data_IF_425980225010
#
_entry.id   IF_425980225010
#
_cell.length_a   1.000
_cell.length_b   1.000
_cell.length_c   1.000
_cell.angle_alpha   90.00
_cell.angle_beta   90.00
_cell.angle_gamma   90.00
#
_symmetry.space_group_name_H-M   'P 1'
#
loop_
_entity.id
_entity.type
_entity.pdbx_description
1 polymer ?
#
# COMPACT_ATOMS: atom_id res chain seq x y z
N UNK A 1 -30.34 34.31 -34.20
CA UNK A 1 -29.21 33.95 -34.77
C UNK A 1 -27.65 34.73 -34.14
N UNK A 2 -27.22 34.01 -33.72
CA UNK A 2 -26.27 34.57 -32.80
C UNK A 2 -25.54 35.12 -31.25
N UNK A 3 -25.31 33.78 -30.68
CA UNK A 3 -24.20 33.80 -30.35
C UNK A 3 -23.58 32.65 -29.28
N UNK A 4 -22.85 32.50 -29.42
CA UNK A 4 -22.20 31.65 -28.33
C UNK A 4 -20.71 30.82 -28.98
N UNK A 5 -19.58 31.35 -29.71
CA UNK A 5 -18.23 31.10 -29.66
C UNK A 5 -17.21 32.11 -29.52
N UNK A 6 -16.38 32.08 -28.42
CA UNK A 6 -15.01 32.41 -27.85
C UNK A 6 -14.74 32.16 -26.44
N UNK A 7 -13.87 30.98 -26.73
CA UNK A 7 -13.09 30.85 -25.70
C UNK A 7 -12.27 28.94 -25.82
N UNK A 8 -11.30 29.07 -26.27
CA UNK A 8 -10.65 27.65 -26.69
C UNK A 8 -9.75 27.78 -27.47
N UNK A 9 -8.24 28.49 -26.71
CA UNK A 9 -6.93 28.88 -27.15
C UNK A 9 -5.77 28.49 -26.12
N UNK A 10 -6.13 27.70 -25.20
CA UNK A 10 -5.03 27.67 -24.07
C UNK A 10 -4.92 26.39 -23.66
N UNK A 11 -5.74 25.83 -24.13
CA UNK A 11 -5.33 23.85 -23.76
C UNK A 11 -4.38 23.13 -24.39
N UNK A 12 -4.88 23.30 -25.84
CA UNK A 12 -3.71 22.72 -26.90
C UNK A 12 -2.07 22.92 -26.73
N UNK A 13 -1.79 24.30 -26.18
CA UNK A 13 -0.40 24.19 -26.34
C UNK A 13 0.50 23.64 -25.30
N UNK A 14 -0.51 23.55 -24.11
CA UNK A 14 0.48 22.84 -22.80
C UNK A 14 -0.05 21.13 -23.23
N UNK A 15 -0.98 21.12 -24.02
CA UNK A 15 -0.85 19.39 -24.13
C UNK A 15 0.01 18.79 -25.20
N UNK A 16 0.87 20.18 -26.03
CA UNK A 16 1.74 19.49 -27.20
C UNK A 16 2.83 19.39 -26.56
N UNK A 17 3.18 20.48 -25.59
CA UNK A 17 4.97 20.54 -24.86
C UNK A 17 4.54 18.93 -24.39
N UNK A 18 3.80 19.05 -23.27
CA UNK A 18 4.07 17.78 -22.83
C UNK A 18 4.38 16.65 -23.68
N UNK A 19 3.58 16.34 -24.72
CA UNK A 19 4.09 15.09 -26.08
C UNK A 19 5.13 14.92 -26.43
N UNK A 20 6.21 16.60 -26.53
CA UNK A 20 7.13 16.70 -26.77
C UNK A 20 8.56 16.66 -26.09
N UNK A 21 8.42 16.80 -25.07
CA UNK A 21 8.72 16.66 -24.00
C UNK A 21 9.30 15.31 -22.84
N UNK A 22 7.82 14.48 -23.61
CA UNK A 22 8.22 12.64 -22.98
C UNK A 22 8.80 12.56 -24.45
N UNK A 23 9.06 12.51 -25.78
CA UNK A 23 9.53 11.68 -26.81
C UNK A 23 10.90 12.48 -26.68
N UNK A 24 11.59 13.33 -26.14
CA UNK A 24 13.08 13.64 -25.44
C UNK A 24 13.34 12.78 -24.85
N UNK A 25 12.48 12.40 -23.12
CA UNK A 25 12.82 11.59 -22.61
C UNK A 25 13.12 10.07 -22.90
N UNK A 26 11.85 9.75 -24.06
CA UNK A 26 12.28 8.64 -24.80
C UNK A 26 13.38 8.37 -25.15
N UNK A 27 13.49 9.48 -26.00
CA UNK A 27 14.96 9.54 -27.46
C UNK A 27 16.14 9.41 -26.35
N UNK A 28 16.21 10.33 -25.29
CA UNK A 28 17.47 9.87 -24.24
C UNK A 28 17.77 8.52 -23.65
N UNK A 29 16.23 7.78 -23.20
CA UNK A 29 16.68 6.57 -22.26
C UNK A 29 16.95 5.90 -23.44
N UNK A 30 16.52 5.87 -24.93
CA UNK A 30 17.27 4.91 -25.88
C UNK A 30 18.66 4.87 -26.37
N UNK A 31 19.14 6.30 -26.63
CA UNK A 31 20.42 6.68 -26.19
C UNK A 31 21.62 6.04 -24.93
N UNK A 32 20.56 6.13 -23.83
CA UNK A 32 21.79 5.16 -22.78
C UNK A 32 21.53 4.15 -22.90
N UNK A 33 20.91 3.09 -22.91
CA UNK A 33 20.24 2.10 -23.08
C UNK A 33 21.38 1.53 -24.07
N UNK A 34 21.29 2.10 -25.26
CA UNK A 34 22.70 1.84 -26.58
C UNK A 34 24.15 2.06 -25.80
N UNK A 35 24.58 3.51 -25.59
CA UNK A 35 25.66 3.40 -25.05
C UNK A 35 25.54 2.09 -23.30
N UNK A 36 24.99 2.32 -23.15
CA UNK A 36 25.08 1.01 -21.83
C UNK A 36 25.76 -1.00 -22.80
N UNK A 37 24.45 -1.21 -23.85
CA UNK A 37 24.97 -1.99 -24.57
C UNK A 37 26.57 -1.71 -25.36
N UNK A 38 26.54 -0.93 -25.61
CA UNK A 38 28.05 -0.86 -26.52
C UNK A 38 29.15 -0.97 -25.35
N UNK A 39 29.30 -0.08 -24.40
CA UNK A 39 29.90 -0.95 -23.13
C UNK A 39 30.26 -1.91 -22.65
N UNK A 40 28.99 -3.01 -22.68
CA UNK A 40 28.82 -4.36 -22.24
C UNK A 40 29.82 -5.16 -23.56
N UNK A 41 29.68 -4.68 -24.69
CA UNK A 41 29.84 -5.32 -25.93
C UNK A 41 31.51 -5.26 -25.56
N UNK A 42 31.99 -3.84 -25.63
CA UNK A 42 33.38 -4.06 -25.79
C UNK A 42 34.25 -4.45 -24.37
N UNK A 43 33.76 -4.63 -23.21
CA UNK A 43 34.31 -4.98 -22.07
C UNK A 43 33.94 -7.27 -22.52
N UNK A 44 33.22 -7.13 -23.61
CA UNK A 44 33.29 -8.52 -23.57
C UNK A 44 34.80 -8.79 -24.80
N UNK A 45 34.92 -8.19 -25.55
CA UNK A 45 35.61 -7.92 -26.85
C UNK A 45 37.14 -7.58 -25.99
N UNK A 46 37.30 -7.07 -24.82
CA UNK A 46 38.42 -6.87 -24.05
C UNK A 46 39.02 -8.05 -23.63
N UNK A 47 38.14 -8.94 -22.62
CA UNK A 47 38.69 -10.47 -21.99
C UNK A 47 37.82 -11.36 -22.69
N UNK A 48 38.60 -12.32 -23.39
CA UNK A 48 38.52 -14.15 -24.03
C UNK A 48 38.45 -14.61 -23.17
N UNK A 49 38.47 -14.85 -21.99
CA UNK A 49 38.70 -16.05 -21.11
C UNK A 49 37.69 -15.80 -20.30
N UNK A 50 36.78 -15.86 -19.69
CA UNK A 50 35.37 -15.91 -19.36
C UNK A 50 34.52 -16.88 -19.88
N UNK A 51 34.90 -18.10 -20.48
CA UNK A 51 34.43 -19.70 -20.44
C UNK A 51 34.73 -20.91 -19.67
N UNK A 52 34.07 -20.96 -18.94
CA UNK A 52 33.87 -22.20 -18.09
C UNK A 52 35.37 -22.56 -16.60
N UNK A 53 35.25 -22.43 -15.67
CA UNK A 53 35.59 -22.32 -14.73
C UNK A 53 35.39 -22.55 -13.08
N UNK A 54 34.77 -23.97 -12.84
CA UNK A 54 34.91 -24.33 -11.60
C UNK A 54 35.90 -24.00 -10.53
N UNK A 55 35.05 -23.24 -9.41
CA UNK A 55 35.94 -23.14 -8.31
C UNK A 55 35.47 -23.45 -6.96
N UNK A 56 36.09 -24.39 -6.59
CA UNK A 56 36.35 -24.87 -4.99
C UNK A 56 36.60 -23.66 -4.32
N UNK A 57 36.63 -23.87 -2.64
CA UNK A 57 36.54 -22.86 -1.45
C UNK A 57 37.55 -23.23 -1.31
N UNK A 58 38.81 -22.67 -0.49
CA UNK A 58 39.22 -23.21 0.33
C UNK A 58 39.80 -21.91 1.12
N UNK A 59 39.46 -21.68 2.92
CA UNK A 59 40.25 -20.49 3.45
C UNK A 59 41.28 -19.74 3.50
N UNK A 60 41.05 -18.95 4.05
CA UNK A 60 42.00 -18.52 5.30
C UNK A 60 42.25 -16.56 5.63
N UNK A 61 41.75 -15.65 6.25
CA UNK A 61 42.72 -15.11 7.11
C UNK A 61 41.67 -13.95 7.45
N UNK A 62 41.82 -13.02 8.90
CA UNK A 62 41.37 -11.74 9.69
C UNK A 62 42.07 -11.14 9.85
N UNK A 63 41.64 -9.86 9.67
CA UNK A 63 42.46 -9.16 10.31
C UNK A 63 41.85 -8.07 11.10
N UNK A 64 41.75 -7.31 12.31
CA UNK A 64 41.20 -6.21 13.01
C UNK A 64 41.59 -4.95 12.52
N UNK A 65 40.52 -4.10 12.36
CA UNK A 65 40.52 -2.79 13.45
C UNK A 65 39.36 -1.87 13.16
N UNK A 66 38.67 -1.34 14.27
CA UNK A 66 37.09 -0.71 14.72
C UNK A 66 37.77 0.68 14.95
N UNK A 67 37.58 1.98 15.46
CA UNK A 67 35.74 2.61 15.28
C UNK A 67 36.15 3.97 14.51
N UNK A 68 35.76 4.45 13.16
CA UNK A 68 34.89 5.81 13.53
C UNK A 68 33.57 5.90 12.74
N UNK A 69 32.44 6.89 13.18
CA UNK A 69 31.38 6.96 12.79
C UNK A 69 31.43 8.15 11.50
N UNK A 70 30.43 8.24 10.44
CA UNK A 70 29.80 8.61 10.12
C UNK A 70 28.66 7.98 9.07
N UNK A 71 27.39 8.80 9.14
CA UNK A 71 26.63 8.65 8.29
C UNK A 71 25.87 8.68 6.69
N UNK A 72 25.27 8.18 6.35
CA UNK A 72 24.77 7.83 5.03
C UNK A 72 25.37 7.16 4.25
N UNK A 73 24.68 6.19 4.22
CA UNK A 73 24.98 4.87 3.00
C UNK A 73 24.02 5.12 1.73
N UNK A 74 23.86 6.30 1.03
CA UNK A 74 23.80 5.81 -0.36
C UNK A 74 24.13 5.18 -0.89
N UNK A 75 23.63 3.88 -1.36
CA UNK A 75 23.80 3.18 -2.31
C UNK A 75 22.53 2.47 -2.57
N UNK A 76 22.55 2.11 -4.34
CA UNK A 76 22.09 2.87 -5.48
C UNK A 76 20.87 1.93 -5.61
N UNK A 77 19.99 3.42 -6.70
CA UNK A 77 19.15 3.10 -7.54
C UNK A 77 19.38 2.49 -8.77
N UNK A 78 18.49 1.21 -9.32
CA UNK A 78 18.17 0.69 -10.74
C UNK A 78 18.64 -0.55 -11.05
N UNK A 79 18.13 -1.28 -11.05
CA UNK A 79 18.96 -2.91 -11.53
C UNK A 79 17.95 -3.67 -10.94
N UNK A 80 16.67 -3.98 -11.82
CA UNK A 80 15.61 -5.52 -11.99
C UNK A 80 14.19 -5.13 -11.67
N UNK A 81 13.51 -4.40 -12.89
CA UNK A 81 12.07 -4.38 -12.87
C UNK A 81 11.45 -5.29 -13.05
N UNK A 82 11.16 -6.18 -12.94
CA UNK A 82 10.52 -7.55 -13.59
C UNK A 82 9.05 -7.63 -14.40
N UNK A 83 8.90 -8.55 -14.63
CA UNK A 83 7.39 -8.37 -15.82
C UNK A 83 5.99 -8.21 -15.03
N UNK A 84 6.49 -8.17 -13.75
CA UNK A 84 4.98 -7.86 -12.70
C UNK A 84 4.85 -6.46 -12.16
N UNK A 85 5.14 -5.25 -13.13
CA UNK A 85 5.05 -3.94 -12.98
C UNK A 85 3.64 -3.40 -13.37
N UNK A 86 2.82 -4.45 -14.44
CA UNK A 86 1.43 -4.63 -14.88
C UNK A 86 0.62 -4.15 -13.94
N UNK A 87 0.74 -4.50 -12.91
CA UNK A 87 -0.87 -4.34 -11.92
C UNK A 87 -0.75 -2.69 -11.29
N UNK A 88 0.11 -3.23 -10.95
CA UNK A 88 0.25 -1.17 -10.43
C UNK A 88 0.42 -0.56 -11.52
N UNK A 89 0.73 -0.48 -13.05
CA UNK A 89 0.69 0.11 -14.31
C UNK A 89 -1.24 -0.02 -14.86
N UNK A 90 -1.61 -1.21 -14.43
CA UNK A 90 -3.24 -1.27 -14.28
C UNK A 90 -4.14 0.24 -13.66
N UNK A 91 -3.37 0.08 -12.21
CA UNK A 91 -3.76 1.31 -12.10
C UNK A 91 -3.41 2.32 -12.02
N UNK A 92 -2.88 2.85 -13.28
CA UNK A 92 -2.63 3.57 -13.87
C UNK A 92 -3.12 4.40 -15.17
N UNK A 93 -3.78 3.05 -15.48
CA UNK A 93 -4.86 3.40 -16.49
C UNK A 93 -6.35 3.85 -16.14
N UNK A 94 -6.43 4.32 -15.28
CA UNK A 94 -7.63 4.84 -15.14
C UNK A 94 -6.85 6.55 -14.79
N UNK A 95 -6.96 7.40 -15.83
CA UNK A 95 -6.36 8.62 -15.79
C UNK A 95 -6.16 9.92 -14.15
N UNK A 96 -6.96 8.76 -13.41
CA UNK A 96 -7.03 9.73 -12.05
C UNK A 96 -6.59 9.15 -10.74
N UNK A 97 -5.53 7.95 -11.50
CA UNK A 97 -4.93 7.30 -10.20
C UNK A 97 -3.22 7.57 -10.20
N UNK A 98 -2.92 8.00 -10.86
CA UNK A 98 -1.37 8.36 -11.08
C UNK A 98 -1.02 9.71 -10.23
N UNK A 99 -1.89 10.36 -9.87
CA UNK A 99 -2.24 11.24 -8.53
C UNK A 99 -1.97 10.82 -7.65
N UNK A 100 -2.61 9.74 -6.91
CA UNK A 100 -3.57 9.12 -5.68
C UNK A 100 -1.74 8.19 -5.73
N UNK A 101 -0.85 7.54 -6.59
CA UNK A 101 0.18 6.84 -5.98
C UNK A 101 1.09 7.57 -5.61
N UNK A 102 1.00 8.86 -6.55
CA UNK A 102 2.20 9.89 -5.71
C UNK A 102 1.53 10.31 -5.12
N UNK A 103 0.71 10.71 -4.68
CA UNK A 103 0.12 10.91 -3.26
C UNK A 103 0.23 10.04 -1.87
N UNK A 104 0.06 8.70 -2.11
CA UNK A 104 0.79 7.48 -1.52
C UNK A 104 1.70 7.12 -0.81
N UNK A 105 2.62 7.46 -2.42
CA UNK A 105 4.14 7.87 -2.03
C UNK A 105 4.90 8.98 -0.99
N UNK A 106 4.31 9.67 -0.43
CA UNK A 106 4.13 11.13 0.28
C UNK A 106 4.12 10.91 1.30
N UNK A 107 3.18 9.80 1.30
CA UNK A 107 2.39 9.33 3.21
C UNK A 107 3.53 8.48 4.02
N UNK A 108 3.48 8.89 5.40
CA UNK A 108 4.54 8.37 6.10
C UNK A 108 4.48 6.90 6.51
N UNK A 109 5.51 5.92 5.95
CA UNK A 109 5.45 4.61 6.26
C UNK A 109 6.93 4.92 7.48
N UNK A 110 6.11 3.47 8.68
CA UNK A 110 7.39 3.34 9.16
C UNK A 110 7.56 2.40 9.44
N UNK A 111 8.56 1.33 9.91
CA UNK A 111 9.38 0.04 10.50
C UNK A 111 9.73 0.06 11.71
N UNK A 112 9.41 -0.47 12.89
CA UNK A 112 10.07 -0.58 13.93
C UNK A 112 10.33 -2.21 13.72
N UNK A 113 11.44 -2.72 14.63
CA UNK A 113 11.91 -3.56 15.51
C UNK A 113 11.32 -3.87 16.71
N UNK A 114 10.49 -5.23 16.84
CA UNK A 114 10.14 -5.58 17.94
C UNK A 114 11.25 -6.53 19.03
N UNK A 115 12.07 -7.44 18.24
CA UNK A 115 12.54 -8.00 18.62
C UNK A 115 13.97 -8.20 18.10
N UNK A 116 15.29 -8.91 18.79
CA UNK A 116 16.72 -8.55 18.46
C UNK A 116 16.81 -9.45 17.41
N UNK A 117 16.33 -10.77 16.94
CA UNK A 117 16.39 -11.34 16.11
C UNK A 117 15.71 -10.91 14.23
N UNK A 118 14.95 -9.97 14.58
CA UNK A 118 14.19 -9.32 12.96
C UNK A 118 13.19 -10.24 12.72
N UNK A 119 12.87 -11.38 13.48
CA UNK A 119 11.60 -11.94 12.96
C UNK A 119 9.97 -11.21 13.57
N UNK A 120 9.96 -10.17 14.02
CA UNK A 120 9.09 -9.26 14.52
C UNK A 120 9.31 -7.73 14.82
N UNK A 121 8.29 -7.50 13.52
CA UNK A 121 8.36 -5.94 13.22
C UNK A 121 7.11 -5.16 12.86
N UNK A 122 6.73 -4.32 13.77
CA UNK A 122 5.88 -3.27 13.79
C UNK A 122 5.61 -2.27 12.61
N UNK A 123 4.66 -2.41 11.83
CA UNK A 123 4.82 -1.33 10.53
C UNK A 123 3.78 -0.15 11.05
N UNK A 124 3.82 0.96 10.52
CA UNK A 124 2.71 1.89 10.78
C UNK A 124 2.91 2.33 9.31
N UNK A 125 1.39 2.48 8.61
CA UNK A 125 1.04 3.23 7.45
C UNK A 125 0.06 4.91 7.12
N UNK A 126 0.53 5.25 7.28
CA UNK A 126 -0.60 6.67 7.32
C UNK A 126 -1.66 6.33 6.26
N UNK A 127 -2.71 6.31 6.82
CA UNK A 127 -4.67 6.51 5.83
C UNK A 127 -4.05 7.27 4.35
N UNK A 128 -4.14 7.33 2.97
CA UNK A 128 -3.89 7.60 1.88
C UNK A 128 -4.80 9.16 1.98
N UNK A 129 -4.71 10.08 1.33
CA UNK A 129 -5.59 11.75 1.10
C UNK A 129 -7.02 11.05 0.07
N UNK A 130 -7.83 12.26 0.63
CA UNK A 130 -8.93 11.61 -0.13
C UNK A 130 -9.50 10.28 0.18
N UNK A 131 -9.73 9.88 0.80
CA UNK A 131 -10.15 8.51 1.79
C UNK A 131 -10.54 8.66 2.74
N UNK A 132 -11.84 7.72 2.87
CA UNK A 132 -12.50 7.43 4.61
C UNK A 132 -11.13 7.57 5.64
N UNK A 133 -10.32 7.05 5.25
CA UNK A 133 -8.91 6.52 6.29
C UNK A 133 -8.07 7.94 6.74
N UNK A 134 -7.71 9.37 5.59
CA UNK A 134 -7.69 9.95 5.86
C UNK A 134 -6.72 10.68 7.01
N UNK A 135 -6.13 10.74 7.74
CA UNK A 135 -6.10 11.46 8.75
C UNK A 135 -5.44 10.17 9.81
N UNK A 136 -6.03 8.68 9.71
CA UNK A 136 -5.33 7.59 10.60
C UNK A 136 -3.99 7.45 10.22
N UNK A 137 -3.25 6.85 11.39
CA UNK A 137 -2.52 5.79 11.76
C UNK A 137 -2.65 4.56 11.86
N UNK A 138 -2.32 3.33 11.18
CA UNK A 138 -2.78 2.24 11.04
C UNK A 138 -1.31 1.39 11.36
N UNK A 139 -1.72 0.95 12.41
CA UNK A 139 -0.23 -0.04 12.79
C UNK A 139 -0.21 -1.31 11.95
N UNK A 140 0.58 -1.91 12.11
CA UNK A 140 0.60 -3.29 11.30
C UNK A 140 1.81 -4.55 12.53
N UNK A 141 1.14 -5.63 12.41
CA UNK A 141 2.06 -6.49 13.09
C UNK A 141 2.67 -6.91 11.71
N UNK A 142 4.03 -7.55 11.70
CA UNK A 142 4.78 -7.79 10.26
C UNK A 142 5.31 -9.26 11.11
N UNK A 143 5.27 -10.46 10.48
CA UNK A 143 5.87 -11.52 11.18
C UNK A 143 6.82 -12.00 9.72
N UNK A 144 8.74 -11.85 10.44
CA UNK A 144 9.35 -12.61 9.06
C UNK A 144 9.33 -14.16 9.51
N UNK A 145 9.17 -15.02 8.18
CA UNK A 145 9.53 -16.44 8.30
C UNK A 145 10.83 -16.55 8.34
N UNK A 146 11.27 -17.82 8.73
CA UNK A 146 12.93 -18.53 8.87
C UNK A 146 12.84 -18.45 7.07
N UNK A 147 11.66 -18.47 6.53
CA UNK A 147 12.62 -19.15 4.98
C UNK A 147 12.08 -17.74 4.13
N UNK A 148 11.88 -16.23 4.23
CA UNK A 148 12.14 -15.32 4.04
C UNK A 148 13.64 -15.45 3.48
N UNK A 149 13.57 -14.58 2.25
CA UNK A 149 12.67 -13.61 1.07
C UNK A 149 12.21 -14.73 0.13
N UNK A 150 12.53 -16.35 0.40
CA UNK A 150 11.34 -17.11 -0.63
C UNK A 150 9.79 -17.35 -0.62
N UNK A 151 9.31 -17.10 1.13
CA UNK A 151 8.02 -16.90 1.44
C UNK A 151 8.05 -15.67 1.77
N UNK A 152 6.62 -14.85 1.72
CA UNK A 152 6.03 -13.31 2.10
C UNK A 152 6.19 -13.32 3.50
N UNK A 153 6.53 -12.53 4.32
CA UNK A 153 6.09 -12.05 5.77
C UNK A 153 4.63 -12.43 5.68
N UNK A 154 4.51 -12.45 7.05
CA UNK A 154 2.68 -12.61 7.63
C UNK A 154 2.35 -11.14 7.83
N UNK A 155 1.84 -10.47 7.51
CA UNK A 155 1.29 -9.26 7.65
C UNK A 155 -0.25 -9.16 8.38
N UNK A 156 -0.65 -8.24 9.42
CA UNK A 156 -2.23 -7.80 10.17
C UNK A 156 -1.96 -6.86 10.80
N UNK A 157 -3.58 -6.22 10.51
CA UNK A 157 -3.74 -4.67 10.73
C UNK A 157 -4.14 -5.20 12.39
N UNK A 158 -3.25 -4.52 13.29
CA UNK A 158 -3.66 -4.30 14.51
C UNK A 158 -4.22 -3.20 14.58
N UNK A 159 -4.02 -2.30 13.95
CA UNK A 159 -5.21 -1.29 14.29
C UNK A 159 -6.52 -1.75 13.50
N UNK A 160 -7.71 -2.10 14.09
CA UNK A 160 -9.19 -2.28 13.82
C UNK A 160 -9.12 -1.01 12.44
N UNK A 161 -10.03 -1.47 11.29
CA UNK A 161 -10.57 -1.20 10.27
C UNK A 161 -11.41 -1.68 9.83
N UNK A 162 -12.39 -0.76 9.12
CA UNK A 162 -13.49 -1.07 8.02
C UNK A 162 -13.50 -0.85 6.75
N UNK A 163 -12.93 -2.12 5.94
CA UNK A 163 -12.01 -1.97 4.02
C UNK A 163 -13.10 -3.75 3.75
N UNK A 164 -13.12 -3.53 2.23
CA UNK A 164 -13.70 -4.93 2.37
C UNK A 164 -12.64 -5.45 2.23
N UNK A 165 -11.15 -5.48 2.29
CA UNK A 165 -10.45 -6.39 1.59
C UNK A 165 -9.09 -6.66 3.86
N UNK A 166 -9.76 -6.41 4.48
CA UNK A 166 -9.25 -6.03 5.72
C UNK A 166 -10.06 -6.56 6.69
N UNK A 167 -10.03 -7.89 7.49
CA UNK A 167 -11.10 -8.24 7.90
C UNK A 167 -11.46 -7.17 9.46
N UNK A 168 -12.42 -6.98 9.68
CA UNK A 168 -12.80 -5.85 10.68
C UNK A 168 -12.90 -6.69 11.98
N UNK A 169 -12.77 -8.14 11.85
CA UNK A 169 -12.58 -8.72 13.62
C UNK A 169 -11.11 -8.77 13.67
N UNK A 170 -10.46 -9.56 12.56
CA UNK A 170 -8.88 -9.77 13.02
C UNK A 170 -7.91 -8.86 12.23
N UNK A 171 -8.00 -8.59 11.31
CA UNK A 171 -7.25 -7.86 10.53
C UNK A 171 -6.39 -8.27 9.64
N UNK A 172 -6.95 -9.66 9.13
CA UNK A 172 -6.43 -10.56 7.98
C UNK A 172 -6.32 -9.62 6.91
N UNK A 173 -5.27 -9.88 5.89
CA UNK A 173 -5.55 -8.74 4.50
C UNK A 173 -5.89 -10.16 3.60
N UNK A 174 -6.59 -9.73 2.74
CA UNK A 174 -6.23 -10.49 1.37
C UNK A 174 -5.81 -9.69 0.40
N UNK A 175 -4.16 -9.59 0.12
CA UNK A 175 -3.81 -9.43 -0.82
C UNK A 175 -2.65 -10.32 -1.64
N UNK A 176 -3.00 -10.51 -2.60
CA UNK A 176 -2.25 -11.17 -3.95
C UNK A 176 -0.81 -11.96 -3.62
N UNK A 177 0.08 -10.06 -3.21
CA UNK A 177 1.53 -10.31 -3.23
C UNK A 177 1.72 -11.19 -1.81
N UNK A 178 1.20 -11.18 -0.71
CA UNK A 178 1.39 -11.71 0.32
C UNK A 178 1.02 -13.29 0.58
N UNK A 179 0.22 -13.79 -0.91
CA UNK A 179 0.01 -15.43 -1.30
C UNK A 179 1.11 -15.64 -2.22
N UNK A 180 0.30 -15.84 -3.07
CA UNK A 180 1.33 -16.68 -4.66
C UNK A 180 1.77 -15.09 -5.59
N UNK A 181 1.50 -14.29 -5.17
CA UNK A 181 2.32 -13.42 -6.30
C UNK A 181 3.44 -12.63 -5.60
N UNK A 182 4.09 -13.44 -4.63
CA UNK A 182 5.30 -12.71 -3.66
C UNK A 182 6.46 -13.12 -4.91
N UNK A 183 7.56 -12.38 -4.59
CA UNK A 183 8.70 -12.43 -5.47
C UNK A 183 9.77 -12.24 -4.30
N UNK A 184 10.77 -12.38 -4.46
CA UNK A 184 11.97 -12.28 -2.96
C UNK A 184 12.44 -11.05 -3.21
N UNK A 185 12.72 -10.86 -4.93
CA UNK A 185 12.58 -9.10 -5.53
C UNK A 185 12.11 -8.14 -4.17
N UNK A 186 10.71 -8.39 -3.66
CA UNK A 186 9.88 -7.51 -3.20
C UNK A 186 10.48 -6.81 -1.40
N UNK A 187 10.32 -5.95 -1.30
CA UNK A 187 10.66 -5.06 -0.04
C UNK A 187 9.78 -5.24 1.40
N UNK A 188 9.54 -4.89 2.47
CA UNK A 188 8.87 -4.12 3.20
C UNK A 188 8.33 -3.25 2.91
N UNK A 189 9.21 -2.32 2.69
CA UNK A 189 8.64 -0.85 2.29
C UNK A 189 7.61 -0.88 1.25
N UNK A 190 8.09 -1.96 0.00
CA UNK A 190 6.91 -2.21 -1.39
C UNK A 190 5.52 -2.73 -1.03
N UNK A 191 5.79 -3.68 0.41
CA UNK A 191 4.43 -4.24 0.51
C UNK A 191 4.01 -3.13 1.49
N UNK A 192 4.67 -2.58 2.40
CA UNK A 192 3.46 -1.09 2.73
C UNK A 192 2.84 -0.18 1.84
N UNK A 193 3.91 0.44 0.78
CA UNK A 193 3.19 1.01 -0.24
C UNK A 193 2.19 0.02 -0.85
N UNK A 194 1.91 -1.06 -0.91
CA UNK A 194 1.12 -2.06 -1.41
C UNK A 194 -0.58 -1.97 -0.82
N UNK A 195 -0.03 -2.19 0.92
CA UNK A 195 -1.15 -1.84 1.39
C UNK A 195 -1.77 -0.58 1.57
N UNK A 196 -1.00 1.09 1.55
CA UNK A 196 -1.74 1.88 1.42
C UNK A 196 -2.31 2.18 0.13
N UNK A 197 -2.10 1.06 -1.53
CA UNK A 197 -2.79 1.59 -2.26
C UNK A 197 -4.21 0.64 -2.23
N UNK A 198 -4.06 -0.54 -1.04
CA UNK A 198 -5.18 -0.78 -1.06
C UNK A 198 -6.38 0.08 -0.42
N UNK A 199 -5.89 0.80 0.64
CA UNK A 199 -6.77 1.50 1.12
C UNK A 199 -7.23 2.46 0.34
N UNK A 200 -6.60 3.07 -0.71
CA UNK A 200 -7.01 3.83 -1.53
C UNK A 200 -7.91 3.33 -2.72
N UNK A 201 -7.73 2.07 -3.05
CA UNK A 201 -8.16 1.46 -4.24
C UNK A 201 -8.77 -0.38 -3.30
N UNK A 202 -9.88 -0.27 -2.59
CA UNK A 202 -10.37 -1.41 -2.31
C UNK A 202 -11.06 -2.17 -3.71
N UNK A 203 -10.73 -3.60 -3.72
CA UNK A 203 -11.28 -4.56 -4.51
C UNK A 203 -12.85 -5.23 -3.72
N UNK A 204 -13.71 -4.74 -3.97
CA UNK A 204 -14.93 -5.86 -3.50
C UNK A 204 -15.11 -7.03 -4.10
N UNK A 205 -14.85 -7.18 -4.99
CA UNK A 205 -15.13 -8.28 -5.71
C UNK A 205 -14.45 -9.78 -5.37
N UNK A 206 -13.33 -9.77 -4.54
CA UNK A 206 -12.10 -11.28 -4.07
C UNK A 206 -12.31 -9.90 -2.44
N UNK A 207 -13.43 -10.15 -1.73
CA UNK A 207 -13.41 -9.73 -0.34
C UNK A 207 -12.67 -10.32 0.56
N UNK A 208 -12.39 -9.27 1.86
CA UNK A 208 -11.68 -10.42 3.19
C UNK A 208 -12.90 -10.12 4.25
N UNK A 209 -13.78 -9.17 4.32
CA UNK A 209 -15.17 -9.06 5.03
C UNK A 209 -15.88 -9.18 4.33
N UNK A 210 -16.76 -9.48 3.96
CA UNK A 210 -18.49 -10.11 3.17
C UNK A 210 -19.34 -9.00 4.05
N UNK A 211 -19.59 -8.64 4.89
CA UNK A 211 -20.51 -7.82 5.59
C UNK A 211 -19.76 -6.12 4.99
N UNK A 212 -18.51 -5.53 5.31
CA UNK A 212 -17.69 -4.83 4.51
C UNK A 212 -18.18 -4.54 3.31
N UNK A 213 -17.95 -5.48 2.02
CA UNK A 213 -17.71 -5.79 0.92
C UNK A 213 -19.17 -5.28 0.76
N UNK A 214 -20.15 -6.01 1.11
CA UNK A 214 -22.08 -5.93 1.11
C UNK A 214 -21.99 -4.18 1.08
N UNK A 215 -21.80 -3.64 2.23
CA UNK A 215 -22.10 -2.42 2.18
C UNK A 215 -21.27 -1.86 1.79
N UNK A 216 -19.83 -1.82 1.12
CA UNK A 216 -19.45 -1.28 -0.01
C UNK A 216 -19.91 -1.41 -1.29
N UNK A 217 -21.31 -2.20 -1.97
CA UNK A 217 -21.56 -2.23 -3.21
C UNK A 217 -22.31 -1.50 -3.08
N UNK A 218 -23.15 -1.86 -1.84
CA UNK A 218 -24.72 -1.46 -1.82
C UNK A 218 -25.54 -0.08 -1.60
N UNK A 219 -24.10 0.37 -0.73
CA UNK A 219 -24.57 1.90 0.48
C UNK A 219 -23.12 2.05 0.38
N UNK A 220 -22.36 2.68 -0.19
CA UNK A 220 -20.82 3.09 -0.86
C UNK A 220 -20.86 4.42 0.48
N UNK A 221 -21.76 4.95 0.49
CA UNK A 221 -21.74 6.89 1.25
C UNK A 221 -21.95 5.76 2.68
N UNK A 222 -22.59 5.26 2.99
CA UNK A 222 -23.04 4.44 4.36
C UNK A 222 -21.42 3.65 4.70
N UNK A 223 -20.73 3.27 3.37
CA UNK A 223 -20.27 2.68 4.16
C UNK A 223 -18.39 3.56 4.21
N UNK A 224 -18.59 4.80 3.69
CA UNK A 224 -17.58 5.86 3.51
C UNK A 224 -17.41 6.68 4.95
N UNK A 225 -18.81 6.81 5.76
CA UNK A 225 -19.34 7.33 6.80
C UNK A 225 -18.81 6.39 8.26
N UNK A 226 -19.12 5.12 8.02
CA UNK A 226 -18.35 3.58 8.79
C UNK A 226 -17.01 4.16 8.63
N UNK A 227 -16.28 3.89 7.56
CA UNK A 227 -15.03 3.96 7.08
C UNK A 227 -14.19 5.21 8.15
N UNK A 228 -14.92 6.31 8.02
CA UNK A 228 -14.24 7.66 8.58
C UNK A 228 -14.35 7.34 9.86
N UNK A 229 -15.72 6.57 10.71
CA UNK A 229 -16.03 6.72 12.23
C UNK A 229 -15.09 5.91 12.74
N UNK A 230 -14.42 4.74 11.88
CA UNK A 230 -13.41 3.44 12.23
C UNK A 230 -11.91 4.35 12.49
N UNK A 231 -12.21 5.15 11.36
CA UNK A 231 -10.66 5.84 11.44
C UNK A 231 -10.39 6.56 12.73
N UNK A 232 -11.61 6.97 12.46
CA UNK A 232 -11.18 8.42 14.05
C UNK A 232 -11.60 7.62 15.38
N UNK A 233 -11.86 6.58 15.41
CA UNK A 233 -12.05 5.95 17.08
C UNK A 233 -10.74 5.16 17.07
N UNK A 234 -10.34 4.30 16.16
CA UNK A 234 -9.27 3.11 16.23
C UNK A 234 -7.68 3.63 15.72
N UNK A 235 -7.60 4.62 14.92
CA UNK A 235 -6.53 5.18 14.09
C UNK A 235 -6.07 6.80 14.32
N UNK A 236 -6.97 7.09 15.08
CA UNK A 236 -6.54 8.77 15.63
C UNK A 236 -7.52 9.97 14.32
N UNK A 237 -7.78 9.10 13.11
CA UNK A 237 -8.30 10.23 12.46
C UNK A 237 -9.43 11.72 12.85
N UNK A 238 -9.87 12.23 11.78
CA UNK A 238 -10.36 13.72 12.37
C UNK A 238 -11.68 13.69 12.77
N UNK A 239 -12.15 12.54 11.62
CA UNK A 239 -14.01 12.25 11.37
C UNK A 239 -14.96 11.60 12.42
N UNK A 240 -15.21 12.11 13.21
CA UNK A 240 -16.25 11.57 14.46
C UNK A 240 -17.73 12.26 13.75
N UNK A 241 -18.34 11.01 14.13
CA UNK A 241 -19.97 11.12 14.10
C UNK A 241 -21.04 11.07 15.06
N UNK A 242 -21.48 12.25 15.68
CA UNK A 242 -22.11 12.39 17.21
C UNK A 242 -23.36 11.13 16.87
N UNK A 243 -24.03 11.06 15.65
CA UNK A 243 -25.42 9.89 15.82
C UNK A 243 -24.53 8.88 16.04
N UNK A 244 -23.57 8.48 15.42
CA UNK A 244 -22.72 7.31 15.62
C UNK A 244 -22.62 6.83 16.84
N UNK A 245 -22.75 7.67 17.71
CA UNK A 245 -21.87 7.67 19.02
C UNK A 245 -23.15 7.83 19.95
N UNK A 246 -24.37 8.34 19.46
CA UNK A 246 -25.18 8.47 19.92
C UNK A 246 -25.68 6.37 20.05
N UNK A 247 -25.75 6.29 18.78
CA UNK A 247 -26.37 4.87 18.69
C UNK A 247 -25.72 4.08 19.39
N UNK A 248 -24.26 3.98 19.65
CA UNK A 248 -23.12 3.33 19.88
C UNK A 248 -23.85 3.39 21.92
N UNK A 249 -23.73 4.53 22.17
CA UNK A 249 -24.56 4.91 23.65
C UNK A 249 -25.55 3.86 23.97
N UNK A 250 -27.07 4.02 22.95
CA UNK A 250 -27.88 3.32 23.42
C UNK A 250 -27.60 1.80 23.79
N UNK A 251 -26.80 1.42 22.95
CA UNK A 251 -26.16 -0.03 23.04
C UNK A 251 -25.37 -0.34 24.14
N UNK A 252 -24.51 0.04 24.35
CA UNK A 252 -23.54 0.63 25.59
C UNK A 252 -24.43 0.48 27.52
N UNK A 253 -25.47 1.51 27.00
CA UNK A 253 -26.17 1.86 28.03
C UNK A 253 -27.26 0.43 28.66
N UNK A 254 -27.09 -0.38 27.71
CA UNK A 254 -27.95 -2.17 28.10
C UNK A 254 -27.15 -2.79 27.84
N UNK A 255 -25.53 -2.46 28.32
CA UNK A 255 -24.55 -3.75 29.10
C UNK A 255 -23.53 -4.05 27.37
N UNK A 256 -23.66 -3.60 26.39
CA UNK A 256 -23.26 -4.18 25.44
C UNK A 256 -21.93 -3.69 25.35
N UNK A 257 -20.79 -4.61 25.11
CA UNK A 257 -19.30 -3.63 25.01
C UNK A 257 -19.33 -2.74 23.86
N UNK A 258 -18.83 -1.76 23.85
CA UNK A 258 -18.62 -0.17 23.15
C UNK A 258 -18.13 -0.95 21.65
N UNK A 259 -17.08 -1.92 21.76
CA UNK A 259 -16.16 -2.33 20.05
C UNK A 259 -17.90 -3.06 19.71
N UNK A 260 -17.99 -3.85 20.71
CA UNK A 260 -19.41 -5.14 19.84
C UNK A 260 -20.52 -4.07 19.74
N UNK A 261 -21.25 -2.87 19.92
CA UNK A 261 -22.39 -2.12 19.92
C UNK A 261 -21.47 -1.70 18.16
N UNK A 262 -20.57 -1.23 18.46
CA UNK A 262 -19.66 -0.74 17.33
C UNK A 262 -19.67 -1.32 15.93
N UNK A 263 -19.42 -2.52 16.31
CA UNK A 263 -19.61 -3.85 14.78
C UNK A 263 -21.02 -4.34 14.44
N UNK A 264 -21.67 -4.26 15.39
CA UNK A 264 -22.97 -4.85 15.12
C UNK A 264 -23.95 -3.11 14.58
N UNK A 265 -23.74 -2.17 14.92
CA UNK A 265 -24.52 -0.86 14.10
C UNK A 265 -24.02 -1.22 12.85
N UNK A 266 -22.44 -1.25 12.46
CA UNK A 266 -21.53 -0.66 11.43
C UNK A 266 -22.04 -2.07 10.12
N UNK A 267 -22.24 -3.33 10.52
CA UNK A 267 -22.83 -4.53 10.23
C UNK A 267 -24.34 -4.51 9.69
N UNK A 268 -25.29 -3.60 10.21
CA UNK A 268 -26.73 -3.34 9.96
C UNK A 268 -26.90 -2.11 9.45
N UNK A 269 -26.22 -1.06 8.69
CA UNK A 269 -26.07 0.14 8.55
C UNK A 269 -26.61 1.18 9.22
N UNK A 270 -25.87 1.10 10.74
CA UNK A 270 -26.67 1.88 11.67
C UNK A 270 -28.54 1.82 11.52
N UNK A 271 -28.54 0.69 11.53
CA UNK A 271 -30.06 0.38 12.00
C UNK A 271 -30.25 -0.01 13.24
N UNK A 272 -30.23 0.89 14.28
CA UNK A 272 -30.47 0.34 15.62
C UNK A 272 -31.37 -0.85 15.88
N UNK A 273 -32.39 -0.97 15.44
CA UNK A 273 -33.68 -2.23 16.03
C UNK A 273 -32.87 -3.40 14.93
N UNK A 274 -32.23 -3.82 14.14
CA UNK A 274 -31.59 -4.79 13.49
C UNK A 274 -30.33 -5.16 13.93
N UNK A 275 -29.98 -4.04 14.50
CA UNK A 275 -28.21 -4.19 15.72
C UNK A 275 -28.60 -4.69 16.61
N UNK A 276 -30.13 -4.06 17.30
CA UNK A 276 -30.13 -4.88 19.12
C UNK A 276 -30.74 -6.09 18.98
N UNK A 277 -31.42 -6.59 17.83
CA UNK A 277 -31.94 -7.75 17.43
C UNK A 277 -31.13 -8.94 17.59
N UNK A 278 -30.07 -8.44 16.77
CA UNK A 278 -29.02 -9.19 16.57
C UNK A 278 -27.63 -9.56 17.77
N UNK A 279 -27.61 -8.84 18.71
CA UNK A 279 -27.27 -9.25 19.60
C UNK A 279 -28.11 -9.54 20.79
N UNK A 280 -29.19 -9.55 20.88
CA UNK A 280 -30.09 -10.15 22.19
C UNK A 280 -31.19 -11.55 21.35
N UNK A 281 -31.02 -11.48 19.97
CA UNK A 281 -31.14 -12.80 20.03
C UNK A 281 -30.52 -14.03 19.88
#
# INVERSE_FOLDING_TARGET
MKNFIKKGRGADKLYLTGLEEEKKIEAEQKKQEQEDKDKLKNQKEVNPHLRGGRVENHLGKTISSSPDRDSNLDLPILGGLTQHDWRVSQLRHRGGLANIALQVAKCAIKVELLNDDYTELKGEIAGPPETPYEGGTFILEIKVPETYPFNPPKVRFMTKIWHPNISSVTGAICLDILKDQWAAAMTLRTVLLSLQALLAAAEPDDPQDAVVAKQFKESLDMFRQTAKHWTAIYAGGPHRNPEFDMKIRRLTDMGVEDHQARVALSSFNWDLERATEQIFS
#
